data_IF_322266279299
#
_entry.id   IF_322266279299
#
_cell.length_a   1.000
_cell.length_b   1.000
_cell.length_c   1.000
_cell.angle_alpha   90.00
_cell.angle_beta   90.00
_cell.angle_gamma   90.00
#
_symmetry.space_group_name_H-M   'P 1'
#
loop_
_entity.id
_entity.type
_entity.pdbx_description
1 polymer ?
#
# COMPACT_ATOMS: atom_id res chain seq x y z
N UNK A 1 -67.93 23.82 6.31
CA UNK A 1 -67.12 22.63 6.79
C UNK A 1 -65.92 23.29 7.03
N UNK A 2 -65.40 23.88 8.03
CA UNK A 2 -63.71 23.45 9.00
C UNK A 2 -64.12 21.77 9.60
N UNK A 3 -62.58 21.58 9.85
CA UNK A 3 -62.01 21.42 11.24
C UNK A 3 -60.82 20.11 10.71
N UNK A 4 -59.32 20.49 10.76
CA UNK A 4 -58.36 19.64 11.33
C UNK A 4 -58.24 19.69 12.90
N UNK A 5 -58.57 18.75 13.40
CA UNK A 5 -57.39 18.36 14.60
C UNK A 5 -58.02 16.41 14.78
N UNK A 6 -56.92 15.74 14.67
CA UNK A 6 -56.28 15.10 16.49
C UNK A 6 -55.38 14.33 15.58
N UNK A 7 -54.61 14.58 16.78
CA UNK A 7 -52.77 14.35 17.25
C UNK A 7 -52.72 12.55 17.66
N UNK A 8 -52.29 12.17 16.70
CA UNK A 8 -51.34 11.10 17.56
C UNK A 8 -49.91 11.25 17.53
N UNK A 9 -49.20 11.31 18.69
CA UNK A 9 -47.61 11.25 19.22
C UNK A 9 -47.51 10.03 19.61
N UNK A 10 -46.36 9.84 18.64
CA UNK A 10 -45.32 8.75 18.59
C UNK A 10 -43.99 9.20 18.97
N UNK A 11 -44.03 8.52 20.72
CA UNK A 11 -42.06 8.97 20.90
C UNK A 11 -41.76 7.98 20.54
N UNK A 12 -40.68 9.04 19.62
CA UNK A 12 -39.08 8.47 19.36
C UNK A 12 -38.37 8.78 20.69
N UNK A 13 -38.00 7.42 21.47
CA UNK A 13 -36.58 7.31 22.04
C UNK A 13 -35.57 7.90 21.38
N UNK A 14 -34.92 8.95 21.61
CA UNK A 14 -33.34 9.22 21.64
C UNK A 14 -32.54 8.59 22.50
N UNK A 15 -32.13 7.53 22.40
CA UNK A 15 -30.85 7.42 23.26
C UNK A 15 -29.65 8.79 22.97
N UNK A 16 -29.79 9.29 24.19
CA UNK A 16 -28.23 9.82 24.10
C UNK A 16 -27.71 9.73 24.99
N UNK A 17 -26.55 9.36 23.80
CA UNK A 17 -25.09 8.51 24.29
C UNK A 17 -24.24 9.48 25.59
N UNK A 18 -24.27 9.17 27.01
CA UNK A 18 -23.39 9.67 27.57
C UNK A 18 -22.06 10.02 27.14
N UNK A 19 -21.81 11.09 26.97
CA UNK A 19 -20.16 11.76 26.08
C UNK A 19 -20.28 13.11 26.24
N UNK A 20 -21.36 14.10 26.29
CA UNK A 20 -21.14 15.04 26.21
C UNK A 20 -20.86 16.30 27.36
N UNK A 21 -19.64 16.26 28.01
CA UNK A 21 -19.31 16.84 28.59
C UNK A 21 -19.14 18.59 27.97
N UNK A 22 -20.57 19.11 29.04
CA UNK A 22 -20.34 20.49 28.84
C UNK A 22 -19.45 21.21 29.53
N UNK A 23 -18.10 21.48 29.22
CA UNK A 23 -17.25 22.47 29.47
C UNK A 23 -17.49 24.15 29.41
N UNK A 24 -17.71 24.29 30.24
CA UNK A 24 -17.94 26.04 31.17
C UNK A 24 -16.70 26.81 31.49
N UNK A 25 -15.85 27.48 30.38
CA UNK A 25 -15.03 28.31 30.53
C UNK A 25 -15.08 29.33 31.52
N UNK A 26 -14.02 29.84 32.11
CA UNK A 26 -13.84 30.65 33.36
C UNK A 26 -14.31 31.81 32.27
N UNK A 27 -15.12 32.92 33.48
CA UNK A 27 -15.79 34.04 33.42
C UNK A 27 -14.80 34.96 32.76
N UNK A 28 -14.27 34.98 31.19
CA UNK A 28 -13.49 37.24 31.10
C UNK A 28 -14.96 37.64 30.80
N UNK A 29 -15.48 38.45 31.21
CA UNK A 29 -15.67 39.90 31.42
C UNK A 29 -15.37 40.63 30.60
N UNK A 30 -15.66 40.35 29.05
CA UNK A 30 -15.38 41.67 28.32
C UNK A 30 -16.18 41.95 27.05
N UNK A 31 -17.15 42.60 27.04
CA UNK A 31 -17.73 43.26 25.51
C UNK A 31 -18.53 42.50 24.85
N UNK A 32 -19.62 43.14 24.53
CA UNK A 32 -21.35 42.77 23.54
C UNK A 32 -20.31 41.85 22.16
N UNK A 33 -20.50 40.16 22.30
CA UNK A 33 -20.89 39.69 21.24
C UNK A 33 -21.94 39.12 21.23
N UNK A 34 -23.19 38.55 20.75
CA UNK A 34 -23.69 37.65 20.92
C UNK A 34 -23.39 35.83 20.19
N UNK A 35 -21.97 35.63 21.19
CA UNK A 35 -21.13 34.37 20.62
C UNK A 35 -22.75 32.91 20.65
N UNK A 36 -23.23 32.53 20.00
CA UNK A 36 -23.90 31.57 19.84
C UNK A 36 -22.48 30.45 20.26
N UNK A 37 -23.03 30.40 21.43
CA UNK A 37 -21.84 28.93 21.99
C UNK A 37 -22.04 28.02 20.88
N UNK A 38 -21.61 27.67 19.84
CA UNK A 38 -21.50 26.18 19.64
C UNK A 38 -21.14 25.21 20.06
N UNK A 39 -21.40 23.86 20.35
CA UNK A 39 -20.91 22.96 21.13
C UNK A 39 -19.49 22.44 20.82
N UNK A 40 -18.58 22.51 21.70
CA UNK A 40 -17.71 22.20 21.60
C UNK A 40 -16.90 20.36 21.24
N UNK A 41 -16.68 19.87 20.68
CA UNK A 41 -16.32 18.33 20.15
C UNK A 41 -15.17 18.31 20.27
N UNK A 42 -14.89 17.19 21.09
CA UNK A 42 -13.12 16.86 21.24
C UNK A 42 -12.77 15.86 19.73
N UNK A 43 -11.05 15.95 19.94
CA UNK A 43 -10.99 15.32 18.93
C UNK A 43 -10.91 14.16 19.25
N UNK A 44 -11.35 12.95 18.55
CA UNK A 44 -11.31 11.94 18.96
C UNK A 44 -9.76 11.39 19.89
N UNK A 45 -9.63 10.56 20.96
CA UNK A 45 -8.40 10.43 20.60
C UNK A 45 -7.87 8.47 20.09
N UNK A 46 -8.83 8.17 19.62
CA UNK A 46 -8.35 7.46 18.74
C UNK A 46 -8.13 7.86 17.26
N UNK A 47 -8.81 9.20 16.87
CA UNK A 47 -7.80 9.57 15.48
C UNK A 47 -6.71 9.49 15.36
N UNK A 48 -5.97 8.86 14.43
CA UNK A 48 -4.84 8.45 14.03
C UNK A 48 -3.81 9.15 12.98
N UNK A 49 -4.78 9.85 12.03
CA UNK A 49 -4.65 10.67 11.13
C UNK A 49 -5.51 11.69 11.13
N UNK A 50 -5.62 13.35 10.64
CA UNK A 50 -6.22 14.16 9.93
C UNK A 50 -5.15 15.40 9.13
N UNK A 51 -5.91 16.04 8.48
CA UNK A 51 -4.88 17.02 8.10
C UNK A 51 -6.03 17.93 7.40
N UNK A 52 -5.48 19.45 7.14
CA UNK A 52 -6.48 20.41 6.57
C UNK A 52 -5.46 21.82 6.41
N UNK A 53 -6.42 22.71 5.57
CA UNK A 53 -5.80 23.93 5.47
C UNK A 53 -7.07 24.67 7.00
N UNK A 54 -5.33 25.57 7.71
CA UNK A 54 -6.16 26.18 8.48
C UNK A 54 -5.94 27.56 8.91
N UNK A 55 -6.64 28.51 8.81
CA UNK A 55 -6.32 30.26 8.92
C UNK A 55 -6.47 30.49 10.59
N UNK A 56 -4.83 31.58 10.76
CA UNK A 56 -5.26 31.38 12.24
C UNK A 56 -6.22 32.89 12.64
N UNK A 57 -6.90 32.86 13.45
CA UNK A 57 -7.93 33.45 13.68
C UNK A 57 -6.75 34.89 13.98
N UNK A 58 -7.51 36.31 13.00
CA UNK A 58 -7.33 37.61 13.11
C UNK A 58 -6.19 37.70 12.55
N UNK A 59 -5.34 36.42 11.29
CA UNK A 59 -4.76 36.89 10.63
C UNK A 59 -5.06 37.09 8.95
N UNK A 60 -4.36 37.95 8.54
CA UNK A 60 -4.54 38.58 7.07
C UNK A 60 -5.48 37.43 6.27
N UNK A 61 -5.67 38.20 4.99
CA UNK A 61 -5.97 37.39 4.35
C UNK A 61 -5.32 36.74 2.83
N UNK A 62 -5.56 35.37 2.93
CA UNK A 62 -4.35 34.61 2.11
C UNK A 62 -4.15 33.83 2.85
N UNK A 63 -3.72 34.37 4.27
CA UNK A 63 -2.24 33.26 5.03
C UNK A 63 -3.60 32.12 5.31
N UNK A 64 -2.75 30.85 5.11
CA UNK A 64 -2.96 29.83 5.80
C UNK A 64 -1.70 28.33 5.62
N UNK A 65 -2.15 27.82 6.83
CA UNK A 65 -1.09 27.13 7.25
C UNK A 65 -2.00 25.83 6.81
N UNK A 66 -0.83 24.56 6.59
CA UNK A 66 -1.16 23.11 6.73
C UNK A 66 -1.50 22.53 7.98
N UNK A 67 -2.79 22.03 9.10
CA UNK A 67 -2.26 21.67 10.15
C UNK A 67 -2.24 20.01 9.92
N UNK A 68 -1.58 19.72 10.54
CA UNK A 68 -1.09 17.64 10.39
C UNK A 68 -1.38 17.15 11.70
N UNK A 69 -2.33 16.28 12.10
CA UNK A 69 -2.47 15.57 12.99
C UNK A 69 -2.46 13.70 13.10
N UNK A 70 -1.10 13.60 13.51
CA UNK A 70 -0.60 12.32 13.94
C UNK A 70 -0.27 11.87 15.13
N UNK A 71 -0.48 12.25 15.92
CA UNK A 71 0.18 11.49 17.38
C UNK A 71 1.20 10.32 17.53
N UNK A 72 2.23 10.61 17.85
CA UNK A 72 2.42 12.12 18.51
C UNK A 72 3.05 13.11 17.70
N UNK A 73 3.24 13.20 16.56
CA UNK A 73 3.60 14.11 15.88
C UNK A 73 2.71 14.85 15.17
N UNK A 74 2.52 16.58 15.84
CA UNK A 74 1.16 17.34 15.12
C UNK A 74 2.17 18.35 15.16
N UNK A 75 1.56 19.32 14.16
CA UNK A 75 2.64 20.48 13.49
C UNK A 75 1.21 21.18 12.53
N UNK A 76 1.86 22.73 12.38
CA UNK A 76 1.18 23.80 11.43
C UNK A 76 2.76 23.99 10.15
N UNK A 77 2.20 23.57 9.14
CA UNK A 77 3.21 23.45 7.74
C UNK A 77 2.76 25.48 7.16
N UNK A 78 3.54 26.28 7.84
CA UNK A 78 3.57 27.26 6.44
C UNK A 78 4.07 26.88 4.81
N UNK A 79 3.41 26.77 3.98
CA UNK A 79 4.03 26.65 2.75
C UNK A 79 4.56 27.75 1.78
N UNK A 80 4.02 29.13 2.51
CA UNK A 80 4.56 30.24 1.99
C UNK A 80 6.18 30.83 2.34
N UNK A 81 6.20 30.24 3.73
CA UNK A 81 8.01 30.53 4.23
C UNK A 81 8.50 29.20 4.58
N UNK A 82 8.05 28.33 4.08
CA UNK A 82 8.55 26.43 4.03
C UNK A 82 8.78 26.49 5.86
N UNK A 83 7.89 27.44 6.66
CA UNK A 83 8.29 27.18 8.32
C UNK A 83 7.19 26.12 8.79
N UNK A 84 7.91 24.93 9.35
CA UNK A 84 7.26 24.10 10.10
C UNK A 84 7.27 24.47 12.29
N UNK A 85 6.04 24.53 12.26
CA UNK A 85 5.47 24.39 13.63
C UNK A 85 5.25 23.37 14.00
N UNK A 86 5.89 22.96 15.22
CA UNK A 86 6.02 21.46 16.15
C UNK A 86 4.83 21.88 16.82
N UNK A 87 3.59 21.22 17.05
CA UNK A 87 2.61 21.03 18.42
C UNK A 87 3.03 20.25 18.98
N UNK A 88 2.94 20.94 20.67
CA UNK A 88 3.05 20.35 22.11
C UNK A 88 2.04 19.29 22.62
N UNK A 89 2.98 17.66 22.82
CA UNK A 89 2.04 16.86 23.13
C UNK A 89 0.74 16.82 24.08
N UNK A 90 1.16 17.85 24.95
CA UNK A 90 0.11 18.25 26.05
C UNK A 90 -1.23 18.93 25.35
N UNK A 91 -1.36 19.34 24.19
CA UNK A 91 -1.97 20.40 23.63
C UNK A 91 -3.33 19.57 23.43
N UNK A 92 -4.41 20.08 23.90
CA UNK A 92 -6.10 19.41 23.44
C UNK A 92 -6.64 20.12 22.44
N UNK A 93 -7.65 19.30 21.63
CA UNK A 93 -7.81 19.48 20.34
C UNK A 93 -9.15 19.70 20.16
N UNK A 94 -9.81 20.39 19.82
CA UNK A 94 -11.40 20.42 19.81
C UNK A 94 -11.60 21.32 18.14
N UNK A 95 -12.85 20.88 17.88
CA UNK A 95 -13.93 21.29 17.07
C UNK A 95 -15.25 22.12 17.31
N UNK A 96 -15.29 23.21 16.87
CA UNK A 96 -16.44 24.02 16.92
C UNK A 96 -16.89 24.83 16.37
N UNK A 97 -17.89 24.26 15.29
CA UNK A 97 -18.26 25.29 14.18
C UNK A 97 -17.04 24.53 13.28
N UNK A 98 -16.54 25.20 12.71
CA UNK A 98 -15.74 25.65 11.38
C UNK A 98 -14.03 26.21 12.20
N UNK A 99 -14.08 26.28 13.39
CA UNK A 99 -12.90 26.48 13.92
C UNK A 99 -12.28 24.95 14.99
N UNK A 100 -11.15 24.89 14.51
CA UNK A 100 -9.98 24.06 15.15
C UNK A 100 -9.25 24.92 16.12
N UNK A 101 -10.09 24.87 17.64
CA UNK A 101 -9.39 25.02 18.50
C UNK A 101 -8.42 23.96 19.22
N UNK A 102 -6.63 24.76 19.62
CA UNK A 102 -5.35 24.16 20.31
C UNK A 102 -6.16 24.86 21.66
N UNK A 103 -5.65 23.95 22.47
CA UNK A 103 -5.54 24.72 24.18
C UNK A 103 -4.23 23.67 24.60
N UNK A 104 -3.71 24.42 25.18
CA UNK A 104 -2.08 23.99 25.59
C UNK A 104 -2.06 25.32 26.78
N UNK A 105 -1.84 24.70 28.19
CA UNK A 105 -1.47 25.44 29.48
C UNK A 105 -2.87 26.44 29.85
N UNK A 106 -3.79 26.05 29.24
CA UNK A 106 -5.28 26.97 29.33
C UNK A 106 -5.16 28.21 28.55
N UNK A 107 -4.46 28.21 27.22
CA UNK A 107 -4.23 29.64 26.56
C UNK A 107 -4.84 28.61 25.19
N UNK A 108 -5.96 29.24 24.61
CA UNK A 108 -6.67 28.94 22.96
C UNK A 108 -5.92 30.01 21.89
N UNK A 109 -5.68 29.12 20.84
CA UNK A 109 -4.98 29.35 19.88
C UNK A 109 -6.16 28.35 18.92
N UNK A 110 -6.83 29.41 18.34
CA UNK A 110 -8.18 29.18 17.03
C UNK A 110 -8.08 29.49 15.76
N UNK A 111 -8.27 28.61 15.04
CA UNK A 111 -7.90 28.33 13.36
C UNK A 111 -9.60 28.30 12.69
N UNK A 112 -9.40 28.96 11.46
CA UNK A 112 -10.68 28.50 10.99
C UNK A 112 -10.04 27.77 9.77
N UNK A 113 -11.35 26.51 9.90
CA UNK A 113 -11.06 25.43 8.64
C UNK A 113 -11.65 25.74 7.43
N UNK A 114 -11.50 25.27 6.66
CA UNK A 114 -12.31 25.79 5.26
C UNK A 114 -12.28 24.04 4.40
N UNK A 115 -13.73 23.22 5.69
CA UNK A 115 -13.78 21.95 4.76
C UNK A 115 -15.30 21.82 5.33
N UNK A 116 -16.22 21.11 5.13
CA UNK A 116 -17.40 20.75 5.43
C UNK A 116 -17.09 20.22 6.99
N UNK A 117 -17.09 20.85 8.24
CA UNK A 117 -17.54 20.86 8.97
C UNK A 117 -18.14 19.13 9.70
N UNK A 118 -19.16 19.15 9.64
CA UNK A 118 -19.56 17.40 9.22
C UNK A 118 -19.39 16.34 8.99
N UNK A 119 -18.42 16.61 8.00
CA UNK A 119 -17.97 15.47 7.57
C UNK A 119 -16.13 15.41 7.93
N UNK A 120 -15.50 16.75 8.46
CA UNK A 120 -14.72 16.45 9.36
C UNK A 120 -14.83 15.60 10.83
N UNK A 121 -15.80 16.02 11.61
CA UNK A 121 -16.07 15.29 12.71
C UNK A 121 -16.47 14.08 12.05
N UNK A 122 -17.14 13.68 11.06
CA UNK A 122 -17.45 12.11 11.09
C UNK A 122 -15.91 11.54 11.01
N UNK A 123 -15.18 12.11 9.94
CA UNK A 123 -13.81 11.44 9.39
C UNK A 123 -13.01 11.06 10.83
N UNK A 124 -13.20 12.25 11.56
CA UNK A 124 -12.11 12.45 13.18
C UNK A 124 -12.86 11.08 13.91
N UNK A 125 -14.08 11.04 14.06
CA UNK A 125 -15.24 10.14 14.93
C UNK A 125 -14.90 8.77 14.29
N UNK A 126 -15.21 8.47 13.51
CA UNK A 126 -15.56 6.92 12.54
C UNK A 126 -13.91 7.17 11.95
N UNK A 127 -13.14 6.66 12.89
CA UNK A 127 -11.49 6.72 11.85
C UNK A 127 -11.42 5.05 12.00
N UNK A 128 -11.80 4.77 10.53
CA UNK A 128 -11.95 3.39 9.35
C UNK A 128 -10.43 2.44 10.37
N UNK A 129 -10.49 1.75 10.79
CA UNK A 129 -9.30 0.75 10.90
C UNK A 129 -8.50 0.94 9.85
N UNK A 130 -8.44 1.06 8.32
CA UNK A 130 -8.01 1.76 7.34
C UNK A 130 -7.23 3.11 7.30
N UNK A 131 -6.08 3.13 8.08
CA UNK A 131 -5.55 4.63 7.66
C UNK A 131 -5.36 5.03 5.99
N UNK A 132 -5.18 4.42 5.55
CA UNK A 132 -5.22 4.89 3.98
C UNK A 132 -6.17 5.23 3.44
N UNK A 133 -7.08 4.64 3.79
CA UNK A 133 -8.56 4.82 3.29
C UNK A 133 -8.73 6.50 3.94
N UNK A 134 -8.75 6.56 5.16
CA UNK A 134 -8.50 7.71 5.74
C UNK A 134 -7.76 8.84 5.61
N UNK A 135 -6.56 8.75 5.11
CA UNK A 135 -5.89 10.07 4.71
C UNK A 135 -6.43 10.47 2.97
N UNK A 136 -7.22 9.12 1.88
CA UNK A 136 -7.43 10.15 1.18
C UNK A 136 -8.59 10.48 0.84
N UNK A 137 -9.45 10.10 1.75
CA UNK A 137 -11.00 10.72 2.19
C UNK A 137 -10.88 12.24 2.91
N UNK A 138 -9.69 12.51 3.50
CA UNK A 138 -9.31 13.61 4.14
C UNK A 138 -8.28 14.55 2.98
N UNK A 139 -7.89 14.06 2.05
CA UNK A 139 -7.53 14.99 0.49
C UNK A 139 -8.95 14.97 0.11
N UNK A 140 -9.78 14.13 0.07
CA UNK A 140 -10.85 14.75 -0.60
C UNK A 140 -11.73 15.78 -0.25
N UNK A 141 -11.73 15.73 1.46
CA UNK A 141 -12.53 16.54 2.03
C UNK A 141 -11.75 18.36 1.68
N UNK A 142 -9.97 18.10 1.39
CA UNK A 142 -9.62 19.18 1.66
C UNK A 142 -9.72 19.37 -0.47
N UNK A 143 -10.64 19.23 -0.64
CA UNK A 143 -10.43 19.70 -2.48
C UNK A 143 -9.13 19.29 -2.89
N UNK A 144 -8.35 18.29 -2.44
CA UNK A 144 -7.18 17.97 -3.25
C UNK A 144 -5.79 19.15 -2.97
N UNK A 145 -6.68 20.03 -2.73
CA UNK A 145 -5.68 21.53 -2.19
C UNK A 145 -4.31 20.82 -1.33
N UNK A 146 -3.85 20.11 -0.58
CA UNK A 146 -3.28 19.52 0.34
C UNK A 146 -2.55 18.34 -0.42
N UNK A 147 -1.65 19.00 -1.74
CA UNK A 147 -1.02 17.72 -2.80
C UNK A 147 -0.12 17.13 -1.78
N UNK A 148 0.49 15.58 -2.10
CA UNK A 148 1.48 15.01 -1.15
C UNK A 148 2.74 15.43 -1.60
N UNK A 149 3.02 16.35 -1.84
CA UNK A 149 4.45 17.03 -2.16
C UNK A 149 4.66 18.00 -0.44
N UNK A 150 3.23 18.24 0.14
CA UNK A 150 3.86 18.60 1.45
C UNK A 150 3.49 18.33 2.75
N UNK A 151 3.42 16.42 2.84
CA UNK A 151 3.14 16.09 3.59
C UNK A 151 4.80 15.01 3.78
N UNK A 152 5.18 15.34 4.93
CA UNK A 152 6.52 14.84 5.32
C UNK A 152 6.64 13.63 5.42
N UNK A 153 7.96 13.30 4.78
CA UNK A 153 8.83 12.00 5.18
C UNK A 153 8.63 11.20 6.34
N UNK A 154 8.19 11.68 7.47
CA UNK A 154 7.73 10.94 8.59
C UNK A 154 6.40 10.42 8.59
N UNK A 155 5.46 11.37 7.79
CA UNK A 155 3.84 11.30 7.91
C UNK A 155 3.44 10.02 6.71
N UNK A 156 4.38 10.21 6.07
CA UNK A 156 4.16 8.75 4.33
C UNK A 156 4.59 7.35 5.23
N UNK A 157 5.82 7.85 5.79
CA UNK A 157 5.98 6.50 6.35
C UNK A 157 5.69 5.68 7.51
N UNK A 158 4.37 6.78 7.83
CA UNK A 158 3.43 5.69 9.09
C UNK A 158 2.67 5.52 8.51
N UNK A 159 2.18 6.12 7.75
CA UNK A 159 0.21 6.42 6.81
C UNK A 159 0.57 5.58 5.19
N UNK A 160 1.12 5.75 4.74
CA UNK A 160 1.02 5.35 3.42
C UNK A 160 1.99 4.30 2.95
N UNK A 161 3.67 4.65 3.57
CA UNK A 161 4.72 3.60 3.33
C UNK A 161 4.36 1.93 3.94
N UNK A 162 3.41 1.53 3.92
CA UNK A 162 3.70 0.42 4.25
C UNK A 162 3.00 -0.98 3.31
N UNK A 163 2.75 -2.11 4.07
CA UNK A 163 2.59 -2.98 2.99
C UNK A 163 1.19 -3.36 2.65
N UNK A 164 0.05 -2.43 3.67
CA UNK A 164 -1.46 -2.30 2.93
C UNK A 164 -1.16 -1.69 1.42
N UNK A 165 -0.70 -0.12 1.78
CA UNK A 165 -0.74 0.60 0.37
C UNK A 165 -0.18 -0.25 -0.67
N UNK A 166 1.05 -1.10 -0.45
CA UNK A 166 1.61 -1.62 -1.76
C UNK A 166 -0.02 -2.64 -2.40
N UNK A 167 -0.42 -3.71 -1.39
CA UNK A 167 -1.05 -4.68 -1.58
C UNK A 167 -2.08 -3.74 -2.40
N UNK A 168 -2.89 -2.64 -1.98
CA UNK A 168 -3.96 -2.03 -2.50
C UNK A 168 -3.53 -1.33 -4.18
N UNK A 169 -2.32 -0.88 -4.14
CA UNK A 169 -1.76 -0.39 -5.36
C UNK A 169 -1.56 -1.69 -6.46
N UNK A 170 -1.26 -2.79 -5.98
CA UNK A 170 -1.03 -3.94 -7.09
C UNK A 170 -2.66 -4.42 -7.69
N UNK A 171 -3.76 -3.57 -7.43
CA UNK A 171 -4.64 -4.07 -7.49
C UNK A 171 -5.21 -2.58 -9.26
N UNK A 172 -4.62 -1.83 -9.26
CA UNK A 172 -5.17 -1.45 -10.38
C UNK A 172 -5.03 -2.07 -11.63
N UNK A 173 -5.79 -1.82 -12.72
CA UNK A 173 -6.00 -1.69 -14.02
C UNK A 173 -4.16 -2.40 -14.66
N UNK A 174 -4.47 -3.52 -15.17
CA UNK A 174 -2.90 -3.82 -15.60
C UNK A 174 -2.61 -3.09 -16.93
N UNK A 175 -3.05 -2.61 -17.64
CA UNK A 175 -2.73 -1.36 -18.57
C UNK A 175 -1.97 -0.01 -17.90
N UNK A 176 -2.21 0.11 -16.71
CA UNK A 176 -1.02 0.97 -15.86
C UNK A 176 0.06 0.51 -15.47
N UNK A 177 0.19 -0.52 -15.42
CA UNK A 177 1.79 -1.13 -15.48
C UNK A 177 2.94 -1.47 -16.51
N UNK A 178 3.85 -0.17 -16.50
CA UNK A 178 4.93 -1.09 -17.30
C UNK A 178 6.30 -0.86 -16.77
N UNK A 179 7.23 -1.12 -17.29
CA UNK A 179 8.67 -1.70 -16.99
C UNK A 179 9.33 -0.79 -15.84
N UNK A 180 8.79 0.21 -16.38
CA UNK A 180 9.64 1.56 -15.34
C UNK A 180 8.81 1.61 -13.77
N UNK A 181 7.74 1.37 -13.79
CA UNK A 181 6.77 1.74 -13.12
C UNK A 181 6.81 0.19 -12.10
N UNK A 182 7.06 -1.11 -12.31
CA UNK A 182 7.31 -2.10 -11.96
C UNK A 182 8.87 -2.39 -11.28
N UNK A 183 9.73 -1.79 -12.19
CA UNK A 183 10.87 -1.20 -11.11
C UNK A 183 11.15 -0.88 -10.06
N UNK A 184 10.16 0.90 -10.03
CA UNK A 184 10.20 1.52 -9.14
C UNK A 184 9.28 1.05 -7.79
N UNK A 185 8.11 0.24 -8.15
CA UNK A 185 7.43 -0.80 -7.45
C UNK A 185 8.31 -1.84 -6.33
N UNK A 186 8.73 -2.71 -7.19
CA UNK A 186 10.20 -3.69 -7.07
C UNK A 186 11.34 -2.45 -5.87
N UNK A 187 11.26 -1.50 -6.11
CA UNK A 187 12.70 -0.61 -5.37
C UNK A 187 11.25 -0.60 -4.26
N UNK A 188 10.60 0.32 -3.85
CA UNK A 188 10.23 1.18 -3.04
C UNK A 188 9.17 -0.36 -2.01
N UNK A 189 8.71 -1.47 -2.49
CA UNK A 189 8.18 -2.57 -2.04
C UNK A 189 9.54 -3.20 -1.27
N UNK A 190 10.89 -3.29 -1.52
CA UNK A 190 11.69 -4.27 -0.96
C UNK A 190 12.04 -4.07 0.11
N UNK A 191 11.66 -3.06 1.51
CA UNK A 191 12.02 -3.26 2.97
C UNK A 191 10.64 -3.57 3.20
N UNK A 192 9.84 -4.49 2.27
CA UNK A 192 8.38 -4.79 3.04
C UNK A 192 8.07 -6.20 2.68
N UNK A 193 9.61 -6.73 1.42
CA UNK A 193 9.31 -7.61 0.75
C UNK A 193 8.51 -9.18 1.26
N UNK A 194 8.69 -9.57 2.58
CA UNK A 194 8.60 -10.85 3.34
C UNK A 194 7.11 -10.75 3.38
N UNK A 195 6.51 -9.71 4.23
CA UNK A 195 5.06 -9.36 4.22
C UNK A 195 3.88 -9.11 3.17
N UNK A 196 4.58 -8.73 2.17
CA UNK A 196 3.99 -7.68 0.71
C UNK A 196 4.06 -9.09 -0.17
N UNK A 197 4.93 -9.66 -0.22
CA UNK A 197 5.01 -11.13 -1.00
C UNK A 197 3.93 -12.66 -0.68
N UNK A 198 4.31 -12.30 0.20
CA UNK A 198 3.51 -13.65 1.06
C UNK A 198 1.85 -12.90 1.34
N UNK A 199 1.09 -11.73 1.16
CA UNK A 199 -0.07 -11.21 0.70
C UNK A 199 -0.56 -11.88 -0.27
N UNK A 200 0.72 -11.02 -1.45
CA UNK A 200 0.28 -10.66 -2.90
C UNK A 200 0.36 -12.48 -3.49
N UNK A 201 1.02 -13.21 -3.14
CA UNK A 201 0.89 -14.28 -3.43
C UNK A 201 -0.32 -15.38 -2.90
N UNK A 202 -0.68 -15.39 -1.60
CA UNK A 202 -1.91 -15.70 -1.17
C UNK A 202 -3.27 -15.24 -1.71
N UNK A 203 -2.94 -13.91 -2.01
CA UNK A 203 -4.26 -12.97 -2.74
C UNK A 203 -4.28 -13.72 -4.15
N UNK A 204 -3.36 -14.11 -4.67
CA UNK A 204 -3.32 -14.96 -5.98
C UNK A 204 -3.70 -16.33 -6.08
N UNK A 205 -3.48 -16.81 -5.20
CA UNK A 205 -3.83 -18.80 -4.57
C UNK A 205 -4.93 -18.29 -3.93
N UNK A 206 -5.49 -17.96 -3.28
CA UNK A 206 -6.78 -18.63 -2.57
C UNK A 206 -7.94 -18.93 -3.42
N UNK A 207 -7.90 -17.91 -4.24
CA UNK A 207 -9.38 -17.98 -5.23
C UNK A 207 -9.22 -19.52 -6.11
N UNK A 208 -8.32 -20.22 -5.90
CA UNK A 208 -8.09 -20.99 -6.97
C UNK A 208 -8.87 -22.43 -6.03
N UNK A 209 -9.96 -23.32 -6.59
CA UNK A 209 -10.12 -25.07 -6.26
C UNK A 209 -9.22 -25.86 -6.11
N UNK A 210 -8.42 -25.97 -7.35
CA UNK A 210 -7.49 -26.57 -7.90
C UNK A 210 -6.49 -26.17 -8.61
N UNK A 211 -5.36 -26.88 -8.66
CA UNK A 211 -3.87 -26.58 -9.13
C UNK A 211 -4.63 -25.90 -10.91
N UNK A 212 -3.61 -24.82 -10.99
CA UNK A 212 -3.79 -24.32 -12.23
C UNK A 212 -3.33 -24.49 -12.73
N UNK A 213 -3.16 -24.78 -14.11
CA UNK A 213 -2.52 -25.34 -15.22
C UNK A 213 -1.22 -24.31 -15.04
N UNK A 214 -1.15 -23.08 -15.37
CA UNK A 214 -0.18 -22.03 -15.73
C UNK A 214 -0.55 -20.64 -14.41
N UNK A 215 1.01 -20.38 -14.81
CA UNK A 215 1.06 -19.42 -13.88
C UNK A 215 1.22 -18.01 -14.30
N UNK A 216 -0.34 -17.50 -14.64
CA UNK A 216 -0.08 -16.56 -15.64
C UNK A 216 0.68 -15.81 -15.79
N UNK A 217 1.14 -15.06 -17.05
CA UNK A 217 2.10 -14.42 -17.22
C UNK A 217 1.65 -12.53 -17.06
N UNK A 218 0.49 -12.48 -17.43
CA UNK A 218 -0.11 -11.35 -17.28
C UNK A 218 -0.95 -10.80 -16.15
N UNK A 219 -0.80 -11.56 -15.26
CA UNK A 219 -0.64 -11.29 -13.73
C UNK A 219 0.05 -10.51 -13.36
N UNK A 220 -0.72 -9.38 -12.18
CA UNK A 220 0.40 -8.95 -11.53
C UNK A 220 1.84 -9.49 -10.55
N UNK A 221 1.48 -9.97 -9.85
CA UNK A 221 2.01 -11.35 -9.14
C UNK A 221 3.33 -12.07 -10.03
N UNK A 222 3.04 -11.99 -11.07
CA UNK A 222 3.67 -12.82 -12.38
C UNK A 222 4.28 -11.86 -12.59
N UNK A 223 4.50 -10.35 -12.69
CA UNK A 223 4.68 -9.68 -13.48
C UNK A 223 5.95 -8.59 -12.64
N UNK A 224 5.45 -8.60 -11.29
CA UNK A 224 6.55 -7.72 -10.52
C UNK A 224 7.23 -8.93 -9.76
N UNK A 225 7.38 -10.69 -9.84
CA UNK A 225 8.30 -11.68 -9.51
C UNK A 225 9.16 -11.63 -10.64
N UNK A 226 8.99 -11.80 -11.77
CA UNK A 226 9.49 -11.82 -13.16
C UNK A 226 10.50 -10.29 -12.74
N UNK A 227 10.36 -9.03 -12.46
CA UNK A 227 10.92 -7.83 -12.50
C UNK A 227 11.88 -7.98 -11.38
N UNK A 228 11.40 -8.13 -10.02
CA UNK A 228 12.91 -8.64 -9.32
C UNK A 228 13.79 -10.10 -9.61
N UNK A 229 13.88 -10.68 -10.44
CA UNK A 229 14.28 -11.30 -11.03
C UNK A 229 15.14 -10.83 -12.56
N UNK A 230 14.77 -9.69 -13.09
CA UNK A 230 15.17 -8.69 -13.70
C UNK A 230 16.42 -7.69 -13.33
N UNK A 231 16.05 -7.30 -12.19
CA UNK A 231 17.23 -6.52 -11.20
C UNK A 231 18.32 -7.27 -11.06
N UNK A 232 18.12 -8.98 -10.61
CA UNK A 232 19.14 -9.59 -10.10
C UNK A 232 20.06 -9.53 -11.08
N UNK A 233 21.56 -9.09 -10.63
CA UNK A 233 22.95 -9.59 -11.42
C UNK A 233 23.25 -10.91 -11.83
N UNK A 234 23.11 -11.63 -10.77
CA UNK A 234 23.44 -13.38 -10.84
C UNK A 234 22.81 -13.84 -12.18
N UNK A 235 21.36 -13.33 -11.45
CA UNK A 235 20.24 -14.10 -12.70
C UNK A 235 20.72 -13.58 -14.07
N UNK A 236 20.86 -12.43 -13.78
CA UNK A 236 21.37 -11.95 -15.22
C UNK A 236 22.47 -12.55 -15.96
N UNK A 237 23.54 -12.51 -15.11
CA UNK A 237 24.66 -13.11 -15.82
C UNK A 237 24.15 -14.54 -16.25
N UNK A 238 23.75 -15.43 -15.06
CA UNK A 238 23.24 -16.66 -15.76
C UNK A 238 22.37 -16.19 -17.53
N UNK A 239 21.29 -15.67 -17.44
CA UNK A 239 20.49 -15.68 -18.47
C UNK A 239 21.52 -15.71 -19.33
N UNK A 240 22.63 -14.48 -19.61
CA UNK A 240 23.94 -14.57 -20.66
C UNK A 240 24.58 -15.89 -21.12
N UNK A 241 24.88 -16.41 -19.95
CA UNK A 241 25.37 -17.52 -19.94
C UNK A 241 24.64 -18.78 -20.72
N UNK A 242 23.51 -18.59 -20.23
CA UNK A 242 22.82 -19.76 -20.91
C UNK A 242 22.03 -19.25 -22.34
N UNK A 243 22.33 -17.95 -22.96
CA UNK A 243 22.21 -18.00 -24.53
C UNK A 243 23.51 -17.96 -24.76
N UNK A 244 24.40 -18.75 -24.66
CA UNK A 244 26.28 -18.62 -25.19
C UNK A 244 25.56 -20.17 -25.52
N UNK A 245 24.96 -21.35 -24.50
CA UNK A 245 25.49 -22.27 -24.39
C UNK A 245 24.96 -23.34 -26.00
N UNK A 246 25.35 -24.26 -26.33
CA UNK A 246 24.96 -25.01 -27.51
C UNK A 246 23.71 -26.22 -27.02
N UNK A 247 23.84 -26.81 -25.67
CA UNK A 247 22.64 -27.40 -25.24
C UNK A 247 21.82 -26.53 -23.88
N UNK A 248 21.17 -25.74 -24.18
CA UNK A 248 20.51 -24.88 -23.46
C UNK A 248 19.90 -25.84 -22.17
N UNK A 249 19.21 -26.84 -22.46
CA UNK A 249 18.81 -27.86 -21.59
C UNK A 249 19.57 -27.98 -20.20
N UNK A 250 20.55 -28.81 -20.85
CA UNK A 250 21.78 -29.19 -19.97
C UNK A 250 22.32 -27.98 -19.27
N UNK A 251 22.80 -26.67 -19.96
CA UNK A 251 22.94 -25.40 -19.22
C UNK A 251 22.23 -24.89 -18.35
N UNK A 252 21.18 -24.83 -18.52
CA UNK A 252 19.99 -24.43 -17.58
C UNK A 252 20.31 -25.32 -16.22
N UNK A 253 19.82 -26.86 -16.38
CA UNK A 253 20.32 -27.59 -15.21
C UNK A 253 21.43 -27.34 -14.62
N UNK A 254 22.83 -27.09 -15.01
CA UNK A 254 24.26 -27.00 -14.71
C UNK A 254 24.11 -26.02 -13.81
N UNK A 255 23.60 -24.73 -14.24
CA UNK A 255 23.74 -23.10 -14.41
C UNK A 255 22.42 -22.97 -12.75
N UNK A 256 21.35 -24.14 -12.83
CA UNK A 256 20.31 -23.81 -12.01
C UNK A 256 20.78 -24.22 -10.78
N UNK A 257 21.07 -25.63 -10.32
CA UNK A 257 21.80 -26.17 -9.41
C UNK A 257 23.11 -25.24 -8.74
N UNK A 258 23.44 -24.27 -9.16
CA UNK A 258 24.73 -23.66 -8.59
C UNK A 258 24.28 -21.89 -8.07
N UNK A 259 22.83 -22.13 -7.82
CA UNK A 259 21.61 -21.11 -7.25
C UNK A 259 22.17 -19.94 -8.24
N UNK A 260 21.26 -19.30 -8.87
CA UNK A 260 22.06 -18.20 -10.07
C UNK A 260 21.17 -17.30 -9.44
N UNK A 261 20.52 -17.33 -8.12
CA UNK A 261 20.08 -15.98 -7.42
C UNK A 261 21.01 -15.33 -6.23
N UNK A 262 20.56 -14.30 -6.11
CA UNK A 262 20.77 -13.48 -4.72
C UNK A 262 20.20 -14.08 -4.13
N UNK A 263 20.52 -13.72 -2.52
CA UNK A 263 19.35 -14.36 -1.76
C UNK A 263 18.42 -13.28 -1.08
N UNK A 264 17.93 -12.15 -1.92
CA UNK A 264 16.71 -11.54 -1.92
C UNK A 264 16.12 -12.00 -3.24
N UNK A 265 16.42 -12.07 -4.38
CA UNK A 265 15.84 -13.13 -5.13
C UNK A 265 15.29 -14.32 -4.73
N UNK A 266 16.31 -15.55 -4.13
CA UNK A 266 15.81 -16.57 -3.86
C UNK A 266 14.71 -16.49 -2.87
N UNK A 267 15.18 -15.18 -1.89
CA UNK A 267 13.52 -15.44 -0.98
C UNK A 267 12.34 -15.35 -1.39
N UNK A 268 12.44 -14.45 -2.55
CA UNK A 268 11.05 -14.19 -3.03
C UNK A 268 10.40 -15.68 -3.77
N UNK A 269 11.29 -16.05 -4.51
CA UNK A 269 11.10 -17.61 -5.28
C UNK A 269 10.56 -18.32 -4.33
N UNK A 270 11.37 -18.34 -2.38
CA UNK A 270 10.84 -19.36 -1.65
C UNK A 270 9.46 -18.77 -1.26
N UNK A 271 9.53 -17.63 -0.84
CA UNK A 271 7.85 -16.99 -0.79
C UNK A 271 6.56 -17.16 -1.74
N UNK A 272 6.96 -17.66 -2.96
CA UNK A 272 6.25 -18.16 -3.91
C UNK A 272 5.95 -19.73 -3.70
N UNK A 273 7.00 -20.09 -3.53
CA UNK A 273 6.87 -21.62 -3.26
C UNK A 273 6.25 -21.50 -2.04
N UNK A 274 6.80 -21.49 -0.81
CA UNK A 274 5.71 -21.33 0.50
C UNK A 274 4.15 -21.41 0.10
N UNK A 275 3.91 -20.38 0.00
CA UNK A 275 2.22 -19.95 -0.17
C UNK A 275 1.95 -20.92 -1.15
N UNK A 276 2.51 -21.74 -2.60
CA UNK A 276 1.74 -22.40 -3.48
C UNK A 276 1.75 -23.53 -2.32
N UNK A 277 2.59 -23.90 -1.86
CA UNK A 277 2.63 -25.11 -0.64
C UNK A 277 1.42 -24.99 0.35
N UNK A 278 0.70 -23.85 0.78
CA UNK A 278 0.09 -23.65 1.77
C UNK A 278 -1.74 -24.06 0.89
N UNK A 279 -1.70 -23.60 -0.14
CA UNK A 279 -3.37 -23.60 -0.98
C UNK A 279 -2.91 -25.36 -1.37
N UNK A 280 -1.73 -25.65 -1.73
CA UNK A 280 -1.56 -27.19 -2.76
C UNK A 280 -0.37 -28.16 -1.79
N UNK A 281 -1.15 -28.64 -0.76
CA UNK A 281 -0.36 -29.19 0.02
C UNK A 281 -0.36 -30.69 -0.67
N UNK A 282 1.18 -30.89 -0.58
CA UNK A 282 1.18 -32.19 -1.36
C UNK A 282 1.10 -32.26 -2.94
N UNK A 283 1.71 -31.50 -3.19
CA UNK A 283 1.46 -30.93 -4.72
C UNK A 283 3.22 -31.28 -5.35
N UNK A 284 3.37 -31.19 -6.34
CA UNK A 284 4.47 -30.71 -7.07
C UNK A 284 4.45 -29.21 -7.69
N UNK A 285 2.85 -28.45 -7.46
CA UNK A 285 2.71 -27.60 -8.17
C UNK A 285 3.59 -26.14 -7.41
N UNK A 286 3.87 -26.29 -6.61
CA UNK A 286 5.09 -25.50 -5.89
C UNK A 286 6.17 -25.08 -6.68
N UNK A 287 6.50 -26.55 -6.95
CA UNK A 287 8.10 -26.37 -7.62
C UNK A 287 7.93 -26.00 -9.27
N UNK A 288 6.95 -26.77 -9.84
CA UNK A 288 5.72 -26.09 -11.03
C UNK A 288 6.02 -24.50 -11.54
N UNK A 289 5.67 -23.89 -10.10
CA UNK A 289 5.26 -22.78 -10.64
C UNK A 289 6.19 -21.42 -10.03
N UNK A 290 7.14 -21.89 -9.71
CA UNK A 290 8.46 -21.39 -9.59
C UNK A 290 9.25 -21.06 -10.60
N UNK A 291 9.45 -23.05 -11.12
CA UNK A 291 10.36 -23.16 -12.22
C UNK A 291 9.53 -22.89 -13.71
N UNK A 292 8.66 -22.29 -13.92
CA UNK A 292 7.55 -22.03 -14.84
C UNK A 292 8.00 -20.54 -14.75
N UNK A 293 7.53 -19.59 -13.89
CA UNK A 293 8.24 -18.22 -13.84
C UNK A 293 9.69 -18.04 -14.57
N UNK A 294 10.93 -18.97 -14.02
CA UNK A 294 11.80 -18.60 -14.19
C UNK A 294 12.02 -19.37 -15.64
N UNK A 295 11.69 -20.40 -16.23
CA UNK A 295 11.70 -20.63 -17.37
C UNK A 295 11.26 -20.15 -18.59
N UNK A 296 9.93 -19.18 -18.20
CA UNK A 296 9.17 -18.74 -19.05
C UNK A 296 10.14 -17.19 -19.51
N UNK A 297 10.85 -16.72 -17.97
CA UNK A 297 11.67 -15.47 -18.26
C UNK A 297 13.01 -15.66 -19.59
N UNK A 298 13.33 -16.40 -18.88
CA UNK A 298 14.56 -17.34 -20.28
C UNK A 298 13.73 -17.48 -21.55
N UNK A 299 13.22 -17.91 -21.72
CA UNK A 299 12.39 -18.46 -22.47
C UNK A 299 12.12 -17.06 -23.55
N UNK A 300 11.57 -16.16 -23.03
CA UNK A 300 11.45 -14.79 -23.54
C UNK A 300 12.74 -14.29 -23.95
N UNK A 301 13.95 -14.05 -23.16
CA UNK A 301 15.04 -13.57 -23.07
C UNK A 301 15.65 -14.44 -24.59
N UNK A 302 15.17 -15.82 -24.74
CA UNK A 302 16.32 -16.12 -25.33
C UNK A 302 15.33 -16.08 -27.35
N UNK A 303 14.32 -16.42 -27.20
CA UNK A 303 13.56 -15.94 -27.79
C UNK A 303 13.85 -14.52 -29.34
N UNK A 304 14.38 -13.72 -28.63
CA UNK A 304 14.84 -12.82 -29.67
C UNK A 304 16.66 -13.38 -30.11
N UNK A 305 17.16 -14.21 -29.59
CA UNK A 305 18.68 -14.89 -29.50
C UNK A 305 18.96 -16.12 -29.99
N UNK A 306 17.78 -17.07 -30.23
CA UNK A 306 17.69 -19.05 -30.32
C UNK A 306 16.37 -19.27 -31.54
N UNK A 307 16.94 -20.39 -31.63
CA UNK A 307 15.81 -20.90 -32.94
C UNK A 307 14.71 -21.80 -31.42
N UNK A 308 13.71 -21.51 -32.19
CA UNK A 308 12.33 -22.12 -31.72
C UNK A 308 12.25 -23.88 -31.21
N UNK A 309 13.25 -24.13 -31.70
CA UNK A 309 13.43 -25.69 -31.77
C UNK A 309 13.66 -26.30 -29.88
N UNK A 310 15.28 -25.44 -29.99
CA UNK A 310 15.44 -25.06 -28.34
C UNK A 310 15.05 -24.32 -27.84
N UNK A 311 14.07 -23.56 -27.81
CA UNK A 311 13.33 -23.02 -26.58
C UNK A 311 11.75 -24.17 -26.26
N UNK A 312 11.49 -24.77 -26.87
CA UNK A 312 10.42 -25.55 -27.15
C UNK A 312 10.98 -26.52 -25.45
N UNK A 313 12.45 -26.82 -25.88
CA UNK A 313 12.92 -28.31 -25.58
C UNK A 313 13.11 -27.71 -23.94
N UNK A 314 13.41 -26.38 -23.75
CA UNK A 314 13.81 -25.82 -22.15
C UNK A 314 12.01 -25.95 -21.91
N UNK A 315 11.20 -25.05 -22.26
CA UNK A 315 9.85 -25.39 -22.12
C UNK A 315 8.46 -26.44 -21.59
N UNK A 316 9.48 -27.94 -22.09
CA UNK A 316 9.04 -29.08 -21.39
C UNK A 316 9.71 -29.33 -20.19
N UNK A 317 10.49 -28.74 -19.68
CA UNK A 317 10.87 -28.94 -17.91
C UNK A 317 10.17 -28.01 -17.63
N UNK A 318 9.04 -26.94 -17.78
CA UNK A 318 8.33 -26.10 -16.96
C UNK A 318 7.14 -27.27 -16.56
N UNK A 319 6.68 -28.32 -17.17
CA UNK A 319 5.18 -29.27 -17.12
C UNK A 319 6.16 -30.40 -16.39
N UNK A 320 7.61 -30.25 -15.78
CA UNK A 320 8.25 -31.80 -15.45
C UNK A 320 8.61 -32.58 -16.50
N UNK A 321 8.66 -32.69 -17.99
CA UNK A 321 8.89 -33.78 -18.89
C UNK A 321 9.84 -33.78 -19.04
N UNK A 322 10.93 -34.93 -18.58
CA UNK A 322 12.12 -34.91 -19.16
C UNK A 322 12.49 -34.28 -20.64
N UNK A 323 11.29 -34.84 -21.37
CA UNK A 323 11.90 -34.23 -22.83
C UNK A 323 13.54 -35.15 -23.75
N UNK A 324 14.28 -34.28 -24.27
CA UNK A 324 15.49 -34.87 -24.50
C UNK A 324 16.78 -34.76 -23.18
N UNK A 325 16.18 -34.50 -22.11
CA UNK A 325 17.55 -34.33 -21.26
C UNK A 325 18.02 -35.23 -21.03
N UNK A 326 19.12 -35.94 -20.69
CA UNK A 326 19.94 -37.03 -19.83
C UNK A 326 18.75 -37.63 -18.94
N UNK A 327 18.78 -39.05 -18.32
CA UNK A 327 18.05 -38.81 -17.15
C UNK A 327 18.48 -38.91 -15.93
N UNK A 328 20.24 -39.18 -15.71
CA UNK A 328 20.82 -38.26 -14.75
C UNK A 328 20.43 -36.94 -14.79
N UNK A 329 20.84 -36.24 -15.19
CA UNK A 329 20.57 -34.53 -15.54
C UNK A 329 18.93 -34.18 -14.84
N UNK A 330 17.72 -35.00 -15.41
CA UNK A 330 16.72 -34.82 -14.83
C UNK A 330 16.47 -35.06 -13.66
N UNK A 331 16.88 -35.74 -13.12
CA UNK A 331 17.18 -36.75 -12.23
C UNK A 331 17.26 -35.11 -11.13
N UNK A 332 18.67 -34.46 -11.37
CA UNK A 332 19.12 -33.32 -10.80
C UNK A 332 18.33 -32.04 -10.93
N UNK A 333 17.91 -32.31 -11.81
CA UNK A 333 16.56 -30.44 -11.91
C UNK A 333 15.83 -30.92 -11.34
N UNK A 334 15.12 -32.28 -10.97
CA UNK A 334 14.01 -32.68 -9.73
C UNK A 334 14.27 -32.02 -8.27
N UNK A 335 15.72 -32.60 -8.30
CA UNK A 335 16.49 -32.10 -6.74
C UNK A 335 16.50 -30.74 -6.67
N UNK A 336 17.00 -29.65 -7.34
CA UNK A 336 17.21 -28.48 -7.70
C UNK A 336 15.82 -27.37 -7.33
N UNK A 337 15.09 -28.06 -8.24
CA UNK A 337 13.51 -27.64 -8.30
C UNK A 337 13.03 -27.06 -6.77
N UNK A 338 13.15 -28.29 -5.71
CA UNK A 338 12.97 -28.31 -4.66
C UNK A 338 13.55 -27.22 -3.02
N UNK A 339 14.51 -26.56 -3.95
CA UNK A 339 15.72 -25.95 -3.03
C UNK A 339 15.35 -24.79 -2.36
N UNK A 340 13.83 -24.35 -3.34
CA UNK A 340 13.08 -23.41 -2.86
C UNK A 340 12.29 -23.53 -1.76
N UNK A 341 12.30 -24.95 -1.12
CA UNK A 341 11.70 -25.35 0.23
C UNK A 341 12.29 -24.64 1.64
N UNK A 342 13.74 -24.23 0.91
CA UNK A 342 14.36 -24.00 2.53
C UNK A 342 14.38 -22.35 2.39
N UNK A 343 14.29 -21.66 3.50
CA UNK A 343 14.52 -19.84 2.97
C UNK A 343 16.11 -19.89 3.25
N UNK A 344 16.48 -18.81 2.34
CA UNK A 344 17.83 -18.57 1.77
C UNK A 344 18.11 -17.81 3.79
N UNK A 345 19.48 -18.51 3.87
CA UNK A 345 20.02 -18.46 5.02
C UNK A 345 20.73 -16.87 5.66
N UNK A 346 20.64 -16.38 4.64
CA UNK A 346 21.49 -14.96 4.95
C UNK A 346 20.73 -13.23 4.48
N UNK A 347 19.55 -14.34 4.07
CA UNK A 347 18.61 -13.17 3.16
C UNK A 347 18.15 -12.00 4.83
N UNK A 348 18.79 -10.44 4.33
CA UNK A 348 18.47 -10.03 5.51
C UNK A 348 17.05 -8.82 4.72
N UNK A 349 16.51 -8.57 4.88
CA UNK A 349 15.18 -7.24 4.35
C UNK A 349 15.92 -6.13 4.28
N UNK A 350 15.77 -5.44 3.39
CA UNK A 350 16.41 -4.04 3.28
C UNK A 350 15.84 -3.29 3.83
N UNK A 351 16.30 -2.27 4.48
CA UNK A 351 16.17 -1.27 4.89
C UNK A 351 15.34 -0.30 4.16
N UNK A 352 14.68 0.41 4.75
CA UNK A 352 14.53 2.17 4.38
C UNK A 352 14.89 2.80 4.16
N UNK A 353 15.29 3.13 3.47
CA UNK A 353 16.34 4.84 2.81
C UNK A 353 15.84 5.28 1.66
N UNK A 354 16.75 6.21 1.36
CA UNK A 354 16.46 7.38 0.14
C UNK A 354 15.91 7.18 -1.40
N UNK A 355 16.93 5.75 -1.92
CA UNK A 355 16.17 5.25 -2.96
C UNK A 355 14.91 4.63 -2.76
N UNK A 356 13.98 3.98 -1.92
CA UNK A 356 13.42 3.25 -2.09
C UNK A 356 12.09 4.13 -1.64
N UNK A 357 11.99 5.26 -1.26
CA UNK A 357 11.70 6.37 -0.78
C UNK A 357 11.06 7.47 -1.89
N UNK A 358 12.48 7.17 -2.95
CA UNK A 358 12.14 8.45 -4.29
C UNK A 358 11.56 7.16 -5.32
N UNK A 359 11.45 6.02 -5.14
CA UNK A 359 10.45 5.54 -6.25
C UNK A 359 9.13 4.95 -5.27
N UNK A 360 8.76 5.08 -4.07
CA UNK A 360 7.71 4.69 -3.46
C UNK A 360 7.12 6.34 -3.70
N UNK A 361 7.67 7.37 -3.81
CA UNK A 361 6.91 8.82 -4.09
C UNK A 361 6.66 8.75 -5.82
N UNK A 362 7.21 7.91 -6.04
CA UNK A 362 6.95 8.04 -8.00
C UNK A 362 5.48 7.21 -7.96
N UNK A 363 5.60 5.91 -7.36
CA UNK A 363 4.35 5.11 -7.14
C UNK A 363 3.01 5.79 -6.37
N UNK A 364 3.29 6.73 -5.97
CA UNK A 364 2.60 7.98 -5.01
C UNK A 364 1.89 8.74 -6.13
N UNK A 365 2.93 8.94 -6.99
CA UNK A 365 2.24 9.75 -8.16
C UNK A 365 1.39 9.42 -8.84
N UNK A 366 1.45 7.92 -9.42
CA UNK A 366 0.87 7.11 -10.22
C UNK A 366 -0.60 7.12 -9.07
N UNK A 367 -0.59 6.63 -8.20
CA UNK A 367 -2.12 6.64 -7.32
C UNK A 367 -3.00 7.88 -7.55
N UNK A 368 -1.86 9.15 -7.73
CA UNK A 368 -2.82 10.49 -7.69
C UNK A 368 -3.26 11.16 -8.76
N UNK A 369 -2.64 10.07 -9.81
CA UNK A 369 -2.97 10.46 -11.24
C UNK A 369 -3.93 9.39 -11.75
N UNK A 370 -4.07 8.67 -11.08
CA UNK A 370 -5.67 7.90 -11.09
C UNK A 370 -6.33 7.51 -9.51
N UNK A 371 -6.34 8.60 -9.20
CA UNK A 371 -7.60 8.47 -7.85
C UNK A 371 -9.18 7.69 -7.92
N UNK A 372 -9.69 8.57 -9.21
CA UNK A 372 -10.77 7.66 -9.14
C UNK A 372 -10.83 6.23 -8.92
N UNK A 373 -9.61 5.19 -9.55
CA UNK A 373 -9.99 3.81 -10.01
C UNK A 373 -8.92 3.56 -8.23
N UNK A 374 -8.66 4.20 -7.57
CA UNK A 374 -7.78 4.11 -6.70
C UNK A 374 -8.94 3.83 -5.38
N UNK A 375 -9.79 4.64 -4.97
CA UNK A 375 -10.67 5.51 -4.50
C UNK A 375 -11.97 3.63 -4.81
N UNK A 376 -11.82 3.23 -5.81
CA UNK A 376 -12.87 1.88 -6.21
C UNK A 376 -12.44 0.78 -5.54
N UNK A 377 -10.57 0.55 -5.86
CA UNK A 377 -9.94 -0.53 -5.13
C UNK A 377 -10.29 -0.62 -3.39
N UNK A 378 -10.08 1.05 -3.01
CA UNK A 378 -10.02 1.15 -1.54
C UNK A 378 -11.33 1.20 -0.81
N UNK A 379 -12.84 1.23 -1.40
CA UNK A 379 -14.03 1.08 -1.18
C UNK A 379 -14.52 0.30 -2.11
N UNK A 380 -14.42 -1.08 -2.38
CA UNK A 380 -15.13 -1.82 -2.76
C UNK A 380 -16.81 -2.30 -2.81
N UNK A 381 -17.31 -2.59 -3.42
CA UNK A 381 -18.29 -2.24 -3.67
C UNK A 381 -19.40 -3.08 -2.20
N UNK A 382 -20.28 -3.01 -1.70
CA UNK A 382 -20.68 -4.40 -0.95
C UNK A 382 -20.41 -5.39 -1.57
N UNK A 383 -20.29 -6.39 -1.40
CA UNK A 383 -20.32 -7.26 -2.05
C UNK A 383 -21.84 -8.02 -1.67
N UNK A 384 -22.18 -8.13 -2.87
CA UNK A 384 -23.66 -8.44 -2.97
C UNK A 384 -24.11 -9.93 -2.41
N UNK A 385 -24.33 -9.94 -1.47
CA UNK A 385 -25.27 -10.89 -0.45
C UNK A 385 -26.08 -11.66 -1.24
#
# INVERSE_FOLDING_TARGET
MPDKTQSFITQENKYIDEEDVAFVPHQYKDSKSSKFWRLRHQVDENCRVFFSFVKPRGSPDGTRLVFIYSPPFIALFDHIHEELEIIPSSTEFYFEGRFLILVNNGEERVFSIKCEEKRLIELTKKNSSDEILQYFKMCQLNKYLIPPIFLTYPLYNKILFNVRFFELVSKFPKNIWNQDLLENYVRAADPLLDKLFDKLFDNYFAPFDVEPQEFEENEFCFMITRQFLLVDEVYNAFKVSLAKAEKIQDQFVLGYETNPFTERSAMILHLLYMSATKHFPNSQYPSKVVNSLIISDLCSYLFEKREDTKLKQLKELMNSKQGNLQPQLYKRYLQVSESFKKQPPEFIPSKKGTYTYDSFIIILGVVWSHLNDFFQILEPPPANN
#
